data_IF_603087344295
#
_entry.id   IF_603087344295
#
_cell.length_a   1.000
_cell.length_b   1.000
_cell.length_c   1.000
_cell.angle_alpha   90.00
_cell.angle_beta   90.00
_cell.angle_gamma   90.00
#
_symmetry.space_group_name_H-M   'P 1'
#
loop_
_entity.id
_entity.type
_entity.pdbx_description
1 polymer ?
#
# COMPACT_ATOMS: atom_id res chain seq x y z
N UNK A 1 -10.83 0.08 -6.35
CA UNK A 1 -9.87 0.09 -5.01
C UNK A 1 -10.51 0.80 -3.89
N UNK A 2 -10.19 1.88 -4.41
CA UNK A 2 -10.38 3.40 -3.25
C UNK A 2 -11.56 3.25 -2.44
N UNK A 3 -12.97 2.61 -2.49
CA UNK A 3 -13.96 2.72 -2.30
C UNK A 3 -13.26 1.69 -0.89
N UNK A 4 -12.69 0.00 -1.12
CA UNK A 4 -12.52 -0.63 -0.08
C UNK A 4 -11.85 0.40 0.94
N UNK A 5 -10.71 0.97 0.56
CA UNK A 5 -9.86 1.31 1.28
C UNK A 5 -10.83 2.56 2.44
N UNK A 6 -11.77 3.42 1.69
CA UNK A 6 -12.32 4.38 2.66
C UNK A 6 -13.47 3.45 3.10
N UNK A 7 -14.04 2.50 3.42
CA UNK A 7 -14.76 1.69 3.79
C UNK A 7 -13.92 1.40 5.10
N UNK A 8 -12.86 0.65 4.66
CA UNK A 8 -11.70 -0.05 5.94
C UNK A 8 -11.74 1.14 6.80
N UNK A 9 -11.24 2.26 6.38
CA UNK A 9 -10.78 3.72 7.06
C UNK A 9 -12.06 4.31 8.11
N UNK A 10 -13.42 3.96 7.53
CA UNK A 10 -14.65 4.14 8.12
C UNK A 10 -14.57 3.21 9.77
N UNK A 11 -14.50 1.72 8.87
CA UNK A 11 -14.40 0.68 9.95
C UNK A 11 -13.59 1.16 11.12
N UNK A 12 -12.20 1.58 10.89
CA UNK A 12 -11.52 2.11 12.49
C UNK A 12 -11.80 3.01 12.71
N UNK A 13 -12.10 4.33 12.38
CA UNK A 13 -12.54 5.15 12.56
C UNK A 13 -11.26 5.94 12.12
N UNK A 14 -10.44 6.08 11.20
CA UNK A 14 -9.20 7.22 10.99
C UNK A 14 -9.98 7.91 9.60
N UNK A 15 -10.17 9.21 9.95
CA UNK A 15 -10.37 10.02 9.15
C UNK A 15 -11.70 9.73 8.37
N UNK A 16 -11.99 10.56 7.52
CA UNK A 16 -13.44 10.72 6.71
C UNK A 16 -12.72 11.00 5.27
N UNK A 17 -12.40 10.33 4.10
CA UNK A 17 -12.41 10.22 3.07
C UNK A 17 -13.54 10.86 2.18
N UNK A 18 -13.09 11.51 1.00
CA UNK A 18 -14.45 11.94 0.08
C UNK A 18 -13.34 11.44 -0.97
N UNK A 19 -14.14 11.15 -2.02
CA UNK A 19 -13.83 10.97 -3.36
C UNK A 19 -14.47 12.11 -4.32
N UNK A 20 -14.02 12.92 -5.37
CA UNK A 20 -14.71 13.38 -6.67
C UNK A 20 -15.52 12.14 -7.22
N UNK A 21 -16.76 12.63 -7.92
CA UNK A 21 -17.17 11.21 -9.01
C UNK A 21 -15.83 10.38 -9.83
N UNK A 22 -16.14 9.19 -9.10
CA UNK A 22 -15.44 8.77 -10.91
C UNK A 22 -16.09 8.39 -12.03
N UNK A 23 -16.07 9.19 -12.74
CA UNK A 23 -16.35 8.96 -14.41
C UNK A 23 -15.58 8.50 -14.65
N UNK A 24 -16.31 7.75 -16.53
CA UNK A 24 -15.24 6.81 -16.97
C UNK A 24 -13.93 7.80 -17.63
N UNK A 25 -13.82 8.89 -17.54
CA UNK A 25 -12.59 9.81 -18.19
C UNK A 25 -11.38 9.68 -16.52
N UNK A 26 -10.61 9.06 -17.00
CA UNK A 26 -9.43 9.54 -15.85
C UNK A 26 -9.68 10.95 -15.13
N UNK A 27 -9.02 11.00 -13.97
CA UNK A 27 -9.27 12.40 -13.77
C UNK A 27 -8.09 12.47 -12.97
N UNK A 28 -7.46 14.00 -13.29
CA UNK A 28 -5.89 14.30 -12.13
C UNK A 28 -6.11 15.39 -11.06
N UNK A 29 -5.37 15.65 -10.81
CA UNK A 29 -4.92 17.11 -9.52
C UNK A 29 -5.05 18.30 -10.41
N UNK A 30 -5.54 19.83 -9.60
CA UNK A 30 -5.19 20.85 -10.53
C UNK A 30 -3.87 20.86 -10.27
N UNK A 31 -3.17 21.43 -11.71
CA UNK A 31 -2.02 21.54 -12.16
C UNK A 31 -0.79 20.52 -11.61
N UNK A 32 -1.42 19.54 -12.16
CA UNK A 32 -0.80 17.92 -12.46
C UNK A 32 -0.02 18.06 -13.17
N UNK A 33 1.39 17.44 -13.03
CA UNK A 33 3.09 17.43 -13.85
C UNK A 33 2.51 16.85 -15.10
N UNK A 34 1.43 15.30 -15.09
CA UNK A 34 1.20 14.44 -15.86
C UNK A 34 0.48 14.72 -17.11
N UNK A 35 -0.56 16.09 -17.13
CA UNK A 35 -1.31 16.37 -17.65
C UNK A 35 -0.45 17.65 -18.89
N UNK A 36 -0.37 16.49 -20.07
CA UNK A 36 0.06 17.68 -21.21
C UNK A 36 -1.58 17.33 -22.20
N UNK A 37 -1.99 18.90 -21.75
CA UNK A 37 -3.31 19.45 -22.91
C UNK A 37 -4.17 18.40 -22.87
N UNK A 38 -4.42 18.16 -21.12
CA UNK A 38 -5.60 17.31 -21.43
C UNK A 38 -5.84 15.62 -21.40
N UNK A 39 -4.38 15.52 -21.84
CA UNK A 39 -3.71 14.32 -22.01
C UNK A 39 -3.08 13.73 -20.89
N UNK A 40 -2.84 12.56 -20.78
CA UNK A 40 -1.79 11.90 -19.63
C UNK A 40 -1.13 10.44 -20.70
N UNK A 41 -0.03 10.15 -20.92
CA UNK A 41 0.25 8.95 -21.20
C UNK A 41 0.73 7.82 -20.07
N UNK A 42 -0.06 7.00 -20.23
CA UNK A 42 0.87 5.56 -19.06
C UNK A 42 0.88 4.56 -20.26
N UNK A 43 2.13 4.31 -19.62
CA UNK A 43 2.64 2.88 -20.59
C UNK A 43 2.83 3.52 -22.32
N UNK A 44 1.96 2.69 -22.90
CA UNK A 44 1.78 2.42 -24.06
C UNK A 44 0.93 3.41 -24.39
N UNK A 45 -0.74 3.59 -23.67
CA UNK A 45 -1.44 3.74 -23.60
C UNK A 45 -1.85 5.54 -23.72
N UNK A 46 -2.55 6.44 -24.49
CA UNK A 46 -2.96 7.98 -24.32
C UNK A 46 -4.39 7.59 -24.20
N UNK A 47 -4.78 8.58 -22.74
CA UNK A 47 -5.99 9.17 -21.59
C UNK A 47 -6.41 10.76 -21.95
N UNK A 48 -7.57 10.68 -23.05
CA UNK A 48 -7.93 12.04 -22.48
C UNK A 48 -8.53 12.31 -21.05
N UNK A 49 -7.99 13.26 -20.16
CA UNK A 49 -7.84 13.28 -18.83
C UNK A 49 -9.11 14.30 -18.43
N UNK A 50 -9.62 14.68 -17.15
CA UNK A 50 -10.23 15.54 -16.62
C UNK A 50 -9.50 15.95 -15.44
N UNK A 51 -9.99 17.48 -15.19
CA UNK A 51 -8.96 17.94 -14.11
C UNK A 51 -9.94 18.00 -13.06
N UNK A 52 -9.84 17.59 -11.56
CA UNK A 52 -10.53 17.91 -10.54
C UNK A 52 -10.82 19.52 -10.55
N UNK A 53 -12.02 20.04 -10.76
CA UNK A 53 -12.74 21.18 -10.08
C UNK A 53 -12.72 21.50 -9.00
N UNK A 54 -13.08 21.09 -8.37
CA UNK A 54 -13.15 21.37 -6.81
C UNK A 54 -12.19 20.99 -5.63
N UNK A 55 -11.15 20.22 -5.98
CA UNK A 55 -9.68 20.11 -5.09
C UNK A 55 -10.30 19.11 -4.23
N UNK A 56 -11.68 18.15 -4.65
CA UNK A 56 -11.39 17.14 -3.53
C UNK A 56 -10.53 15.59 -4.06
N UNK A 57 -9.96 15.87 -5.21
CA UNK A 57 -8.91 14.87 -5.15
C UNK A 57 -8.05 15.07 -4.40
N UNK A 58 -7.67 16.75 -4.46
CA UNK A 58 -6.24 17.26 -3.88
C UNK A 58 -6.53 16.96 -2.62
N UNK A 59 -7.21 17.39 -1.73
CA UNK A 59 -7.89 16.92 -0.09
C UNK A 59 -7.80 15.28 0.25
N UNK A 60 -8.30 14.30 -0.97
CA UNK A 60 -8.08 13.21 -0.75
C UNK A 60 -6.16 12.68 -0.22
N UNK A 61 -5.76 13.34 -1.31
CA UNK A 61 -4.58 13.21 -1.32
C UNK A 61 -3.19 13.69 -0.10
N UNK A 62 -4.00 14.87 0.58
CA UNK A 62 -4.04 15.67 1.48
C UNK A 62 -4.27 14.71 2.82
N UNK A 63 -5.15 14.13 2.45
CA UNK A 63 -5.56 13.20 4.10
C UNK A 63 -4.45 11.76 4.17
N UNK A 64 -4.88 11.46 2.80
CA UNK A 64 -3.50 10.31 2.78
C UNK A 64 -2.15 10.21 2.85
N UNK A 65 -1.42 11.73 2.81
CA UNK A 65 -0.20 11.78 3.34
C UNK A 65 0.05 12.06 4.73
N UNK A 66 -0.89 11.74 5.29
CA UNK A 66 -1.01 11.89 6.82
C UNK A 66 -0.77 10.48 7.53
N UNK A 67 -1.18 9.34 6.31
CA UNK A 67 -1.12 8.08 7.17
C UNK A 67 -0.19 7.57 6.03
N UNK A 68 0.33 7.94 5.47
CA UNK A 68 1.78 7.40 4.60
C UNK A 68 3.10 7.51 5.17
N UNK A 69 3.58 6.45 4.85
CA UNK A 69 5.75 6.19 5.37
C UNK A 69 5.91 7.60 4.59
N UNK A 70 5.93 8.89 4.84
CA UNK A 70 5.82 10.19 3.67
C UNK A 70 7.02 10.62 3.58
N UNK A 71 8.06 9.79 3.32
CA UNK A 71 9.35 10.23 2.79
C UNK A 71 9.07 11.58 1.97
N UNK A 72 10.61 12.34 1.66
CA UNK A 72 9.93 13.41 0.80
C UNK A 72 10.04 13.18 -0.46
N UNK A 73 10.44 12.29 -1.51
CA UNK A 73 9.65 11.67 -2.77
C UNK A 73 8.01 11.96 -2.50
N UNK A 74 7.76 11.13 -1.59
CA UNK A 74 6.01 10.61 -1.90
C UNK A 74 5.57 12.08 -1.68
N UNK A 75 6.01 13.01 -0.58
CA UNK A 75 5.36 14.48 -0.30
C UNK A 75 5.67 15.07 -1.18
N UNK A 76 6.47 15.32 -2.07
CA UNK A 76 6.65 15.71 -3.45
C UNK A 76 6.28 15.52 -4.86
N UNK A 77 5.89 14.15 -4.68
CA UNK A 77 5.66 14.30 -6.35
C UNK A 77 4.16 13.31 -6.28
N UNK A 78 3.70 12.93 -5.22
CA UNK A 78 2.34 12.07 -4.90
C UNK A 78 0.76 13.15 -5.50
N UNK A 79 0.79 14.13 -5.03
CA UNK A 79 -0.35 15.35 -5.65
C UNK A 79 0.32 15.90 -7.04
N UNK A 80 1.24 15.85 -7.10
CA UNK A 80 1.56 16.54 -8.78
C UNK A 80 1.95 15.09 -9.92
N UNK A 81 1.48 14.03 -9.44
CA UNK A 81 1.58 12.86 -10.81
C UNK A 81 -0.01 11.72 -10.43
N UNK A 82 -0.98 12.40 -9.78
CA UNK A 82 -1.69 11.36 -9.18
C UNK A 82 -2.65 11.20 -10.30
N UNK A 83 -3.04 10.29 -10.57
CA UNK A 83 -4.48 9.91 -11.59
C UNK A 83 -5.09 9.34 -11.09
N UNK A 84 -6.53 8.98 -10.91
CA UNK A 84 -7.88 8.26 -11.00
C UNK A 84 -8.07 7.68 -12.39
N UNK A 85 -8.04 6.34 -12.44
CA UNK A 85 -8.83 5.64 -13.88
C UNK A 85 -9.50 4.83 -13.20
N UNK A 86 -10.28 4.12 -14.65
CA UNK A 86 -11.25 3.25 -14.22
C UNK A 86 -10.58 1.65 -13.82
N UNK A 87 -11.48 1.35 -13.02
CA UNK A 87 -11.52 0.12 -12.15
C UNK A 87 -10.37 -1.39 -13.39
N UNK A 88 -11.59 -1.22 -14.54
CA UNK A 88 -10.74 -2.02 -15.92
C UNK A 88 -9.15 -1.50 -15.84
N UNK A 89 -8.79 -0.22 -16.66
CA UNK A 89 -7.72 0.29 -16.70
C UNK A 89 -6.77 -0.14 -15.70
N UNK A 90 -6.93 0.19 -14.48
CA UNK A 90 -6.32 0.05 -12.95
C UNK A 90 -5.91 -1.60 -13.18
N UNK A 91 -6.95 -2.49 -13.33
CA UNK A 91 -6.71 -3.92 -13.47
C UNK A 91 -5.59 -4.42 -14.26
N UNK A 92 -5.38 -3.59 -15.69
CA UNK A 92 -4.93 -3.87 -16.96
C UNK A 92 -3.23 -3.53 -16.34
N UNK A 93 -2.90 -2.27 -15.45
CA UNK A 93 -1.49 -1.86 -15.34
C UNK A 93 -1.26 -2.80 -13.89
N UNK A 94 -2.15 -3.27 -12.89
CA UNK A 94 -1.27 -3.57 -12.01
C UNK A 94 -0.99 -5.16 -12.50
N UNK A 95 -1.57 -5.68 -13.31
CA UNK A 95 -1.01 -7.01 -14.43
C UNK A 95 -0.21 -7.04 -14.97
N UNK A 96 0.04 -6.09 -15.89
CA UNK A 96 0.88 -6.07 -16.56
C UNK A 96 2.17 -4.95 -16.70
N UNK A 97 2.23 -4.06 -15.85
CA UNK A 97 3.42 -3.24 -15.30
C UNK A 97 3.87 -3.52 -14.47
N UNK A 98 4.01 -5.20 -13.95
CA UNK A 98 4.86 -5.43 -12.92
C UNK A 98 6.39 -6.03 -13.47
N UNK A 99 7.52 -5.70 -12.82
CA UNK A 99 8.85 -6.21 -13.13
C UNK A 99 8.98 -7.70 -13.04
N UNK A 100 9.17 -8.01 -14.75
CA UNK A 100 9.77 -9.34 -15.11
C UNK A 100 10.78 -9.49 -15.06
N UNK A 101 11.98 -10.29 -14.09
CA UNK A 101 13.27 -10.10 -14.57
C UNK A 101 13.38 -12.08 -14.94
N UNK A 102 13.97 -11.88 -16.07
CA UNK A 102 14.61 -13.30 -16.44
C UNK A 102 15.67 -13.56 -15.62
N UNK A 103 16.10 -14.97 -15.14
CA UNK A 103 17.31 -15.44 -14.74
C UNK A 103 17.50 -16.36 -14.82
N UNK A 104 18.99 -16.43 -15.09
CA UNK A 104 19.99 -17.70 -15.27
C UNK A 104 20.64 -18.50 -14.19
N UNK A 105 21.13 -19.65 -14.07
CA UNK A 105 21.97 -20.14 -13.32
C UNK A 105 23.49 -19.82 -14.39
N UNK A 106 24.66 -19.73 -13.88
CA UNK A 106 25.64 -20.33 -14.98
C UNK A 106 26.93 -21.73 -14.28
N UNK A 107 26.63 -22.56 -15.38
CA UNK A 107 27.73 -23.37 -14.85
C UNK A 107 29.09 -22.91 -14.63
N UNK A 108 29.72 -22.70 -13.69
CA UNK A 108 30.96 -22.07 -13.43
C UNK A 108 32.12 -23.06 -13.99
N UNK A 109 32.03 -24.14 -14.23
CA UNK A 109 33.13 -25.35 -15.30
C UNK A 109 33.05 -24.49 -16.44
N UNK A 110 31.98 -24.72 -17.32
CA UNK A 110 31.66 -24.69 -18.62
C UNK A 110 31.28 -23.39 -18.97
N UNK A 111 31.40 -22.12 -17.84
CA UNK A 111 30.97 -20.65 -18.29
C UNK A 111 29.18 -20.70 -19.32
N UNK A 112 28.74 -21.70 -19.29
CA UNK A 112 27.36 -21.39 -19.68
C UNK A 112 26.50 -22.05 -18.88
N UNK A 113 25.00 -21.33 -19.28
CA UNK A 113 23.65 -21.54 -18.68
C UNK A 113 23.54 -23.29 -18.32
N UNK A 114 23.13 -23.22 -16.98
CA UNK A 114 23.10 -25.00 -16.21
C UNK A 114 21.92 -25.05 -16.89
N UNK A 115 21.40 -25.99 -17.82
CA UNK A 115 20.48 -26.34 -18.32
C UNK A 115 18.77 -26.41 -17.60
N UNK A 116 18.58 -26.57 -16.49
CA UNK A 116 17.36 -26.22 -15.26
C UNK A 116 17.44 -24.98 -14.59
N UNK A 117 18.87 -24.09 -15.08
CA UNK A 117 18.78 -23.03 -14.13
C UNK A 117 17.91 -21.42 -14.85
N UNK A 118 17.09 -21.53 -16.00
CA UNK A 118 16.49 -20.35 -16.69
C UNK A 118 15.12 -20.22 -15.88
N UNK A 119 14.80 -19.11 -15.61
CA UNK A 119 13.49 -19.26 -14.78
C UNK A 119 13.02 -17.05 -14.93
N UNK A 120 11.79 -17.16 -15.04
CA UNK A 120 11.33 -16.05 -14.66
C UNK A 120 10.69 -15.73 -13.08
N UNK A 121 11.34 -14.43 -12.91
CA UNK A 121 10.59 -14.01 -11.47
C UNK A 121 9.77 -12.47 -11.71
N UNK A 122 8.37 -12.51 -11.26
CA UNK A 122 8.04 -11.16 -11.05
C UNK A 122 7.99 -10.39 -9.16
N UNK A 123 8.34 -9.42 -9.60
CA UNK A 123 8.39 -8.07 -8.81
C UNK A 123 6.99 -7.27 -8.78
N UNK A 124 7.08 -6.94 -7.80
CA UNK A 124 6.04 -5.53 -7.40
C UNK A 124 6.90 -3.99 -7.19
N UNK A 125 6.54 -3.22 -8.79
CA UNK A 125 7.02 -2.27 -8.87
C UNK A 125 7.43 -1.54 -7.24
N UNK A 126 8.76 -0.90 -7.57
CA UNK A 126 8.89 -0.11 -6.36
C UNK A 126 7.98 1.26 -6.16
N UNK A 127 7.86 2.12 -5.38
CA UNK A 127 7.05 2.88 -4.81
C UNK A 127 5.51 2.73 -5.20
N UNK A 128 4.70 1.29 -5.09
CA UNK A 128 4.14 0.38 -4.86
C UNK A 128 3.48 1.17 -3.10
N UNK A 129 2.41 1.25 -3.03
CA UNK A 129 1.56 1.68 -1.71
C UNK A 129 0.51 0.69 -1.64
N UNK A 130 0.43 0.06 -0.28
CA UNK A 130 0.06 -0.81 0.14
C UNK A 130 -0.81 -0.71 1.60
N UNK A 131 -1.86 -1.28 2.20
CA UNK A 131 -2.21 -1.32 3.40
C UNK A 131 -2.92 -2.33 3.93
N UNK A 132 -2.57 -2.66 5.48
CA UNK A 132 -3.08 -3.52 6.01
C UNK A 132 -4.08 -3.66 7.09
N UNK A 133 -5.17 -4.10 7.81
CA UNK A 133 -5.81 -3.69 8.65
C UNK A 133 -5.22 -4.49 9.98
N UNK A 134 -4.91 -4.05 11.41
CA UNK A 134 -4.31 -4.69 12.48
C UNK A 134 -5.20 -4.82 13.58
N UNK A 135 -5.68 -5.59 13.93
CA UNK A 135 -6.74 -5.66 15.15
C UNK A 135 -6.41 -5.70 16.10
N UNK A 136 -6.54 -5.52 17.36
CA UNK A 136 -5.81 -6.41 18.59
C UNK A 136 -6.88 -6.38 19.84
N UNK A 137 -6.41 -7.60 20.04
CA UNK A 137 -7.87 -8.16 21.28
C UNK A 137 -7.13 -8.44 22.64
N UNK A 138 -7.92 -8.17 24.23
CA UNK A 138 -7.05 -8.94 25.13
C UNK A 138 -6.55 -9.94 24.82
N UNK A 139 -5.41 -9.98 25.52
CA UNK A 139 -4.94 -11.68 25.57
C UNK A 139 -6.05 -13.04 25.99
N UNK A 140 -6.39 -14.16 25.13
CA UNK A 140 -6.71 -15.20 25.19
C UNK A 140 -6.09 -15.85 26.14
N UNK A 141 -6.71 -15.88 26.98
CA UNK A 141 -6.22 -16.81 28.53
C UNK A 141 -7.42 -18.20 29.12
N UNK A 142 -7.13 -19.10 28.49
CA UNK A 142 -7.78 -20.18 28.85
C UNK A 142 -7.40 -20.77 30.42
N UNK A 143 -8.44 -20.93 31.64
CA UNK A 143 -8.22 -21.06 32.58
C UNK A 143 -8.08 -22.24 32.88
N UNK A 144 -6.59 -22.41 33.77
CA UNK A 144 -6.30 -23.76 33.96
C UNK A 144 -6.78 -24.05 35.76
N UNK A 145 -7.25 -25.27 35.69
CA UNK A 145 -7.69 -24.88 36.87
C UNK A 145 -6.22 -25.55 37.92
N UNK A 146 -6.32 -24.72 39.32
CA UNK A 146 -5.12 -24.36 39.91
C UNK A 146 -3.58 -23.35 39.67
N UNK A 147 -4.22 -22.46 39.07
CA UNK A 147 -3.48 -21.09 38.65
C UNK A 147 -3.61 -20.28 39.11
N UNK A 148 -3.01 -19.50 40.10
CA UNK A 148 -3.10 -17.87 40.39
C UNK A 148 -2.90 -16.81 38.57
N UNK A 149 -4.52 -16.42 38.52
CA UNK A 149 -4.15 -15.57 37.09
C UNK A 149 -3.24 -14.48 37.46
N UNK A 150 -2.30 -14.56 36.62
CA UNK A 150 -1.53 -13.39 36.15
C UNK A 150 -2.45 -12.13 35.68
N UNK A 151 -2.11 -11.03 35.78
CA UNK A 151 -2.99 -10.35 34.66
C UNK A 151 -2.60 -10.75 33.26
N UNK A 152 -4.42 -10.68 32.58
CA UNK A 152 -4.22 -10.57 31.22
C UNK A 152 -3.74 -9.30 30.47
N UNK A 153 -2.99 -9.56 29.49
CA UNK A 153 -2.38 -8.40 28.39
C UNK A 153 -3.37 -7.61 28.08
N UNK A 154 -3.97 -6.29 28.25
CA UNK A 154 -4.87 -5.95 27.24
C UNK A 154 -4.73 -5.64 25.79
N UNK A 155 -6.10 -5.41 24.87
CA UNK A 155 -5.41 -5.22 23.56
C UNK A 155 -4.60 -3.55 23.49
N UNK A 156 -4.77 -2.78 24.25
CA UNK A 156 -3.97 -1.34 24.07
C UNK A 156 -2.60 -1.66 24.27
N UNK A 157 -2.12 -2.37 25.43
CA UNK A 157 -0.44 -2.60 25.81
C UNK A 157 0.27 -3.88 24.73
N UNK A 158 -0.94 -4.56 24.38
CA UNK A 158 -0.83 -5.25 22.91
C UNK A 158 -0.06 -4.16 22.06
N UNK A 159 -0.88 -3.48 21.07
CA UNK A 159 -1.39 -2.39 20.50
C UNK A 159 0.18 -1.56 20.29
N UNK A 160 0.15 -1.04 21.75
CA UNK A 160 1.63 0.12 21.61
C UNK A 160 2.77 -1.11 22.02
N UNK A 161 3.15 -1.83 22.15
CA UNK A 161 4.34 -2.67 22.13
C UNK A 161 4.29 -3.29 20.35
N UNK A 162 3.36 -3.34 19.41
CA UNK A 162 3.37 -3.71 18.33
C UNK A 162 4.08 -2.97 17.86
N UNK A 163 3.56 -1.42 18.08
CA UNK A 163 4.17 -0.31 17.37
C UNK A 163 5.39 -0.01 17.60
N UNK A 164 5.63 -0.23 18.82
CA UNK A 164 6.88 0.12 19.43
C UNK A 164 8.41 -0.87 18.74
N UNK A 165 7.64 -1.74 18.22
CA UNK A 165 9.04 -2.80 17.67
C UNK A 165 8.90 -3.09 16.38
N UNK A 166 7.94 -2.36 15.66
CA UNK A 166 7.61 -2.45 14.31
C UNK A 166 8.48 -1.18 14.30
N UNK A 167 9.95 -1.92 13.10
CA UNK A 167 10.89 -0.78 12.48
C UNK A 167 10.14 -0.06 11.22
N UNK A 168 10.72 1.35 11.25
CA UNK A 168 10.13 2.35 10.06
C UNK A 168 10.39 1.33 8.81
N UNK A 169 11.24 0.52 8.89
CA UNK A 169 11.76 -0.17 7.22
C UNK A 169 12.51 -1.65 7.66
N UNK A 170 11.18 -2.34 7.26
CA UNK A 170 11.87 -3.91 6.88
C UNK A 170 11.36 -4.50 5.74
N UNK A 171 11.87 -6.09 5.56
CA UNK A 171 11.82 -6.52 4.23
C UNK A 171 10.67 -7.65 4.42
N UNK A 172 10.20 -7.38 3.33
CA UNK A 172 9.09 -9.01 3.09
C UNK A 172 9.13 -9.56 2.02
N UNK A 173 8.74 -10.98 2.21
CA UNK A 173 9.12 -11.65 0.92
C UNK A 173 10.30 -11.99 0.84
N UNK A 174 10.86 -12.93 -0.63
CA UNK A 174 12.08 -13.45 -1.07
C UNK A 174 12.89 -12.28 -1.87
N UNK A 175 14.39 -13.12 -2.17
CA UNK A 175 15.01 -12.57 -2.62
C UNK A 175 15.94 -11.29 -1.70
N UNK A 176 15.94 -11.13 -0.36
CA UNK A 176 16.53 -10.33 0.48
C UNK A 176 18.11 -10.37 -0.33
N UNK A 177 18.83 -10.99 -0.17
CA UNK A 177 20.17 -11.02 -0.51
C UNK A 177 20.45 -10.56 -2.20
N UNK A 178 19.46 -10.16 -2.84
CA UNK A 178 19.59 -9.30 -4.14
C UNK A 178 18.67 -7.90 -3.98
N UNK A 179 18.69 -8.10 -2.72
CA UNK A 179 18.11 -6.34 -2.36
C UNK A 179 16.74 -6.02 -2.82
N UNK A 180 15.74 -7.07 -2.62
CA UNK A 180 14.37 -6.55 -2.88
C UNK A 180 13.58 -7.03 -1.39
N UNK A 181 12.41 -6.51 -1.66
CA UNK A 181 10.85 -6.46 -0.96
C UNK A 181 11.28 -5.93 0.32
N UNK A 182 11.99 -4.19 0.18
CA UNK A 182 12.28 -3.67 1.38
C UNK A 182 11.21 -2.77 0.96
N UNK A 183 10.37 -2.13 2.35
CA UNK A 183 9.45 -1.61 3.05
C UNK A 183 9.44 -0.52 3.55
N UNK A 184 8.77 1.07 3.61
CA UNK A 184 8.81 1.51 4.80
C UNK A 184 7.29 1.58 5.22
N UNK A 185 7.07 1.38 6.61
CA UNK A 185 5.54 1.70 7.03
C UNK A 185 5.20 2.71 8.03
N UNK A 186 3.90 3.00 7.91
CA UNK A 186 3.32 4.08 8.73
C UNK A 186 2.01 3.34 9.52
N UNK A 187 2.09 3.58 10.66
CA UNK A 187 1.01 2.97 11.56
C UNK A 187 0.10 4.15 11.49
N UNK A 188 -1.28 4.10 11.45
CA UNK A 188 -2.53 5.20 11.34
C UNK A 188 -3.03 4.33 12.14
N UNK A 189 -3.20 4.57 13.59
CA UNK A 189 -4.32 4.38 14.53
C UNK A 189 -5.51 4.57 14.85
N UNK A 190 -6.34 3.88 15.03
CA UNK A 190 -7.93 4.52 15.13
C UNK A 190 -8.60 3.10 16.03
N UNK A 191 -10.35 3.17 15.71
CA UNK A 191 -11.01 2.12 16.70
C UNK A 191 -11.15 2.92 18.25
N UNK A 192 -12.55 2.21 18.65
CA UNK A 192 -12.66 2.88 19.94
C UNK A 192 -11.93 1.71 21.16
N UNK A 193 -11.58 2.14 22.10
CA UNK A 193 -10.77 1.26 22.84
C UNK A 193 -11.92 0.07 23.40
N UNK A 194 -13.62 0.07 23.20
CA UNK A 194 -14.46 -0.99 23.40
C UNK A 194 -14.77 -1.69 22.22
N UNK A 195 -14.38 -2.05 21.00
CA UNK A 195 -15.51 -3.22 19.83
C UNK A 195 -15.16 -4.30 21.14
N UNK A 196 -16.25 -4.40 21.81
CA UNK A 196 -17.02 -5.51 22.32
C UNK A 196 -17.10 -6.39 21.07
N UNK A 197 -16.68 -7.74 20.87
CA UNK A 197 -17.11 -8.79 19.78
C UNK A 197 -18.38 -8.99 20.07
N UNK A 198 -19.70 -9.00 19.98
CA UNK A 198 -20.64 -9.60 20.05
C UNK A 198 -20.62 -10.97 19.63
#
# INVERSE_FOLDING_TARGET
>A
MLQRFMDDMKLVHINTFNLPPIDAIPLVTTGSKIDADRKVMLEEYVFAVNQEKNGTFTAFLDHLLQILPAGELVRRHLKSHAIIVSDDDFADFVQLSTEVVTRIRINNETGTVDGTGLFNEEYLPSESLLYSLVFFSDEYRASKPNQTESPSEQATSIAKTFEQWLPEMFQIGANLTLGKGFVSVKIASGGDEHAKAD
#
